data_IF_704464091569
#
_entry.id   IF_704464091569
#
_cell.length_a   1.000
_cell.length_b   1.000
_cell.length_c   1.000
_cell.angle_alpha   90.00
_cell.angle_beta   90.00
_cell.angle_gamma   90.00
#
_symmetry.space_group_name_H-M   'P 1'
#
loop_
_entity.id
_entity.type
_entity.pdbx_description
1 polymer ?
#
# COMPACT_ATOMS: atom_id res chain seq x y z
N UNK A 1 -1.24 49.82 -17.35
CA UNK A 1 -2.23 48.91 -16.83
C UNK A 1 -2.30 47.46 -17.35
N UNK A 2 -2.05 47.56 -18.30
CA UNK A 2 -2.29 45.67 -18.78
C UNK A 2 -1.08 45.31 -18.64
N UNK A 3 -0.14 45.28 -18.27
CA UNK A 3 0.94 45.15 -18.35
C UNK A 3 1.47 44.89 -17.10
N UNK A 4 1.00 45.72 -15.72
CA UNK A 4 1.06 45.59 -14.43
C UNK A 4 0.46 44.61 -14.25
N UNK A 5 -1.18 44.10 -14.78
CA UNK A 5 -1.87 43.13 -14.61
C UNK A 5 -1.43 42.08 -15.24
N UNK A 6 -0.78 41.83 -16.25
CA UNK A 6 -0.14 40.63 -16.90
C UNK A 6 1.31 39.90 -15.90
N UNK A 7 1.70 41.21 -15.13
CA UNK A 7 3.07 40.82 -13.92
C UNK A 7 2.90 40.46 -13.39
N UNK A 8 1.56 41.00 -12.54
CA UNK A 8 0.63 40.39 -11.25
C UNK A 8 0.76 38.97 -11.78
N UNK A 9 -0.31 38.68 -12.36
CA UNK A 9 -0.83 36.81 -12.99
C UNK A 9 0.03 36.22 -12.72
N UNK A 10 1.32 36.67 -13.73
CA UNK A 10 2.48 35.19 -13.92
C UNK A 10 3.03 35.17 -12.77
N UNK A 11 3.13 36.38 -11.65
CA UNK A 11 4.12 37.02 -10.34
C UNK A 11 3.15 35.37 -9.49
N UNK A 12 2.07 35.81 -8.65
CA UNK A 12 1.18 35.04 -8.05
C UNK A 12 0.90 33.43 -9.17
N UNK A 13 1.05 33.49 -10.13
CA UNK A 13 1.27 32.17 -10.84
C UNK A 13 2.41 31.01 -10.65
N UNK A 14 3.42 32.24 -10.22
CA UNK A 14 5.06 31.48 -9.89
C UNK A 14 4.85 30.59 -8.85
N UNK A 15 4.59 31.72 -7.89
CA UNK A 15 4.70 31.52 -6.32
C UNK A 15 3.38 30.34 -6.18
N UNK A 16 1.94 30.27 -6.81
CA UNK A 16 1.41 29.02 -6.53
C UNK A 16 2.16 27.68 -7.00
N UNK A 17 2.87 28.02 -7.99
CA UNK A 17 3.34 26.45 -8.54
C UNK A 17 4.62 26.50 -7.46
N UNK A 18 5.35 27.06 -7.43
CA UNK A 18 6.69 26.76 -6.34
C UNK A 18 5.49 26.39 -4.89
N UNK A 19 4.86 27.04 -4.75
CA UNK A 19 4.40 26.46 -3.06
C UNK A 19 3.74 24.90 -3.34
N UNK A 20 3.09 24.36 -4.87
CA UNK A 20 3.01 23.64 -4.97
C UNK A 20 3.45 22.16 -5.26
N UNK A 21 4.82 22.44 -5.66
CA UNK A 21 6.09 22.05 -5.77
C UNK A 21 6.80 22.18 -4.35
N UNK A 22 6.76 22.84 -3.54
CA UNK A 22 7.09 22.40 -2.50
C UNK A 22 6.84 21.66 -1.50
N UNK A 23 5.25 21.74 -1.23
CA UNK A 23 4.05 20.95 -0.74
C UNK A 23 4.46 19.13 -1.16
N UNK A 24 4.47 19.08 -2.34
CA UNK A 24 4.58 17.85 -2.72
C UNK A 24 5.67 17.10 -2.34
N UNK A 25 7.23 17.93 -2.36
CA UNK A 25 8.62 17.47 -1.88
C UNK A 25 8.48 16.95 -0.23
N UNK A 26 7.68 17.87 0.53
CA UNK A 26 7.64 17.90 1.85
C UNK A 26 6.57 16.82 2.00
N UNK A 27 5.16 16.80 1.00
CA UNK A 27 4.76 15.15 1.72
C UNK A 27 5.64 14.25 1.07
N UNK A 28 6.16 14.19 0.09
CA UNK A 28 7.16 12.57 0.37
C UNK A 28 8.34 12.22 0.94
N UNK A 29 8.80 13.10 1.81
CA UNK A 29 10.19 13.41 2.63
C UNK A 29 9.03 12.57 3.99
N UNK A 30 7.83 13.48 4.20
CA UNK A 30 7.33 12.52 5.27
C UNK A 30 6.89 11.30 5.29
N UNK A 31 6.30 10.78 4.39
CA UNK A 31 5.17 9.66 3.79
C UNK A 31 5.92 8.71 3.54
N UNK A 32 7.50 8.52 2.42
CA UNK A 32 8.18 8.05 1.39
C UNK A 32 9.39 7.54 1.87
N UNK A 33 9.60 6.62 2.29
CA UNK A 33 11.31 6.14 2.98
C UNK A 33 12.00 4.81 2.33
N UNK A 34 11.95 5.02 1.06
CA UNK A 34 12.50 3.82 0.30
C UNK A 34 14.28 3.95 0.33
N UNK A 35 14.04 2.41 -0.07
CA UNK A 35 15.50 1.66 -0.01
C UNK A 35 16.28 1.07 -1.29
N UNK A 36 17.23 1.50 -1.43
CA UNK A 36 18.04 0.92 -2.55
C UNK A 36 19.30 -0.14 -2.94
N UNK A 37 18.67 -1.00 -1.36
CA UNK A 37 19.57 -1.85 -1.60
C UNK A 37 19.67 -3.55 -2.25
N UNK A 38 21.47 -3.67 -2.67
CA UNK A 38 20.86 -5.14 -3.52
C UNK A 38 20.13 -6.18 -2.73
N UNK A 39 19.62 -7.05 -3.91
CA UNK A 39 18.91 -8.02 -3.20
C UNK A 39 19.35 -8.87 -2.47
N UNK A 40 19.50 -9.66 -1.73
CA UNK A 40 20.22 -10.68 -0.71
C UNK A 40 19.27 -11.02 -0.22
N UNK A 41 18.01 -11.20 -0.34
CA UNK A 41 16.74 -12.21 -0.22
C UNK A 41 17.46 -13.68 -1.34
N UNK A 42 16.53 -14.85 -0.71
CA UNK A 42 16.27 -15.97 -1.78
C UNK A 42 14.54 -15.42 -2.34
N UNK A 43 13.86 -14.51 -2.56
CA UNK A 43 13.51 -13.67 -3.33
C UNK A 43 13.81 -13.89 -5.36
N UNK A 44 12.87 -13.93 -5.51
CA UNK A 44 13.50 -14.56 -7.14
C UNK A 44 12.82 -12.94 -8.13
N UNK A 45 13.40 -12.44 -8.34
CA UNK A 45 13.17 -11.39 -9.69
C UNK A 45 11.76 -11.48 -9.72
N UNK A 46 10.92 -10.73 -9.62
CA UNK A 46 9.63 -10.92 -10.78
C UNK A 46 9.74 -9.47 -11.61
N UNK A 47 9.70 -9.76 -12.88
CA UNK A 47 10.14 -8.89 -14.56
C UNK A 47 8.98 -8.74 -14.89
N UNK A 48 8.26 -7.63 -15.25
CA UNK A 48 7.88 -7.28 -16.83
C UNK A 48 8.15 -6.60 -17.45
N UNK A 49 8.12 -6.81 -18.74
CA UNK A 49 8.75 -5.71 -20.27
C UNK A 49 10.14 -5.30 -19.68
N UNK A 50 10.85 -6.42 -19.25
CA UNK A 50 12.23 -6.33 -19.06
C UNK A 50 12.46 -5.62 -17.53
N UNK A 51 11.59 -5.05 -17.19
CA UNK A 51 11.68 -4.22 -15.65
C UNK A 51 11.17 -4.97 -14.78
N UNK A 52 12.32 -5.14 -13.59
CA UNK A 52 12.08 -5.69 -12.21
C UNK A 52 10.69 -4.76 -11.36
N UNK A 53 9.72 -5.39 -11.49
CA UNK A 53 8.53 -5.01 -11.22
C UNK A 53 8.33 -5.15 -9.73
N UNK A 54 9.38 -5.82 -8.62
CA UNK A 54 8.85 -6.63 -7.31
C UNK A 54 10.07 -8.01 -7.46
N UNK A 55 9.38 -8.74 -6.48
CA UNK A 55 10.12 -10.06 -5.79
C UNK A 55 9.04 -11.16 -5.81
N UNK A 56 9.56 -12.02 -5.27
CA UNK A 56 8.53 -13.25 -6.09
C UNK A 56 8.89 -14.53 -4.80
N UNK A 57 8.11 -15.45 -4.63
CA UNK A 57 7.80 -16.62 -4.31
C UNK A 57 6.86 -17.24 -4.92
N UNK A 58 7.65 -18.45 -5.81
CA UNK A 58 6.79 -18.96 -7.09
C UNK A 58 6.38 -20.33 -6.71
N UNK A 59 5.36 -21.18 -7.06
CA UNK A 59 5.15 -22.38 -6.65
C UNK A 59 4.79 -22.40 -7.88
N UNK A 60 5.03 -24.18 -9.09
CA UNK A 60 4.28 -24.56 -10.39
C UNK A 60 2.71 -24.16 -10.42
N UNK A 61 2.21 -24.89 -9.39
CA UNK A 61 0.95 -24.88 -9.45
C UNK A 61 0.17 -24.45 -8.36
N UNK A 62 -0.04 -23.03 -8.38
CA UNK A 62 -0.50 -22.52 -6.72
C UNK A 62 -1.91 -23.00 -6.73
N UNK A 63 -2.20 -22.93 -4.94
CA UNK A 63 -3.69 -23.04 -4.88
C UNK A 63 -4.40 -21.46 -5.07
N UNK A 64 -3.62 -20.79 -4.88
CA UNK A 64 -3.30 -19.43 -4.89
C UNK A 64 -2.25 -18.63 -5.14
N UNK A 65 -2.86 -16.77 -5.50
CA UNK A 65 -1.67 -16.07 -6.06
C UNK A 65 -2.01 -15.23 -5.26
N UNK A 66 -0.72 -14.45 -4.20
CA UNK A 66 -1.08 -13.11 -3.54
C UNK A 66 -0.01 -11.87 -3.93
N UNK A 67 -0.71 -10.95 -4.24
CA UNK A 67 -0.30 -9.54 -4.19
C UNK A 67 0.30 -9.29 -2.87
N UNK A 68 1.06 -8.87 -2.39
CA UNK A 68 1.76 -8.31 -1.58
C UNK A 68 2.49 -6.84 -1.86
N UNK A 69 1.43 -6.16 -1.17
CA UNK A 69 1.69 -4.58 -1.11
C UNK A 69 2.55 -4.37 0.50
N UNK A 70 3.98 -3.63 0.17
CA UNK A 70 4.28 -3.90 1.76
C UNK A 70 4.43 -2.46 2.08
N UNK A 71 4.88 -2.24 3.40
CA UNK A 71 4.47 -1.13 4.09
C UNK A 71 5.70 -0.08 3.93
N UNK A 72 5.66 1.11 4.24
CA UNK A 72 6.20 2.22 4.14
C UNK A 72 7.78 2.04 3.36
N UNK A 73 8.30 1.43 4.77
CA UNK A 73 9.65 1.57 4.68
C UNK A 73 10.46 0.65 4.10
N UNK A 74 11.50 0.66 3.81
CA UNK A 74 12.50 -0.33 3.12
C UNK A 74 12.07 -0.10 1.45
N UNK A 75 11.82 -2.12 1.18
CA UNK A 75 12.19 -2.44 -0.54
C UNK A 75 11.44 -3.65 -0.51
N UNK A 76 10.89 -4.40 -1.46
CA UNK A 76 9.97 -5.18 -1.62
C UNK A 76 11.13 -6.42 -1.45
N UNK A 77 12.49 -7.02 -1.78
CA UNK A 77 13.68 -7.62 -0.99
C UNK A 77 13.51 -7.80 -0.11
N UNK A 78 13.29 -6.49 0.68
CA UNK A 78 13.44 -7.43 2.74
C UNK A 78 12.30 -7.58 2.98
N UNK A 79 10.97 -8.30 2.17
CA UNK A 79 9.73 -8.43 2.64
C UNK A 79 10.16 -10.30 3.09
N UNK A 80 11.18 -10.64 3.03
CA UNK A 80 11.18 -12.17 3.37
C UNK A 80 10.61 -13.08 4.39
N UNK A 81 11.08 -11.98 5.47
CA UNK A 81 9.99 -12.14 6.67
C UNK A 81 8.11 -12.48 6.61
N UNK A 82 7.92 -11.76 5.53
CA UNK A 82 6.35 -12.35 5.78
C UNK A 82 5.98 -13.31 5.17
N UNK A 83 6.58 -13.93 3.85
CA UNK A 83 6.96 -15.32 3.67
C UNK A 83 6.20 -16.51 3.99
N UNK A 84 6.48 -16.54 5.45
CA UNK A 84 5.96 -17.89 6.12
C UNK A 84 5.42 -17.19 6.70
N UNK A 85 4.46 -16.37 6.97
CA UNK A 85 2.90 -15.86 6.91
C UNK A 85 1.67 -16.91 5.92
N UNK A 86 2.42 -17.55 5.04
CA UNK A 86 1.50 -18.14 3.57
C UNK A 86 1.58 -19.06 3.95
N UNK A 87 0.82 -20.04 3.03
CA UNK A 87 0.69 -21.39 2.74
C UNK A 87 1.77 -21.65 1.75
N UNK A 88 2.49 -23.50 2.10
CA UNK A 88 3.86 -23.54 1.05
C UNK A 88 3.05 -23.40 -0.42
N UNK A 89 1.70 -23.97 -0.52
CA UNK A 89 1.08 -23.89 -1.89
C UNK A 89 0.61 -23.05 -3.02
N UNK A 90 1.53 -22.22 -1.63
CA UNK A 90 0.56 -20.60 -2.43
C UNK A 90 2.01 -19.99 -3.50
N UNK A 91 1.78 -19.33 -4.37
CA UNK A 91 2.34 -18.33 -4.78
C UNK A 91 2.55 -16.91 -4.57
N UNK A 92 3.67 -15.96 -4.18
CA UNK A 92 3.69 -14.66 -3.31
C UNK A 92 4.62 -13.96 -4.41
N UNK A 93 3.74 -12.62 -4.42
CA UNK A 93 4.63 -11.51 -5.11
C UNK A 93 4.51 -10.51 -4.47
N UNK A 94 5.77 -9.92 -4.51
CA UNK A 94 5.59 -8.22 -3.60
C UNK A 94 5.99 -7.30 -4.43
N UNK A 95 4.83 -6.90 -4.54
CA UNK A 95 5.37 -5.49 -5.04
C UNK A 95 6.52 -4.42 -5.27
N UNK A 96 7.49 -3.80 -5.78
CA UNK A 96 7.99 -3.02 -5.86
C UNK A 96 7.78 -1.61 -5.83
N UNK A 97 7.29 -0.50 -5.39
CA UNK A 97 6.70 0.50 -5.70
C UNK A 97 7.75 1.24 -6.38
N UNK A 98 7.38 2.26 -7.32
CA UNK A 98 7.80 3.23 -8.14
C UNK A 98 8.70 4.16 -7.31
N UNK A 99 10.08 3.96 -7.21
CA UNK A 99 11.03 5.18 -6.53
C UNK A 99 11.51 4.66 -5.18
N UNK A 100 11.06 2.90 -5.53
CA UNK A 100 11.58 1.91 -4.16
C UNK A 100 12.37 1.04 -4.97
N UNK A 101 13.56 0.25 -4.30
CA UNK A 101 14.53 -0.52 -4.61
C UNK A 101 15.27 -0.22 -5.84
N UNK A 102 15.52 -0.97 -6.77
CA UNK A 102 15.81 -0.56 -8.37
C UNK A 102 15.16 -0.33 -9.20
N UNK A 103 13.49 -0.04 -9.09
CA UNK A 103 12.42 0.52 -9.73
C UNK A 103 12.17 2.01 -10.09
N UNK A 104 12.59 2.38 -11.07
CA UNK A 104 12.55 3.53 -11.51
C UNK A 104 11.24 4.61 -11.25
N UNK A 105 11.13 5.69 -11.10
CA UNK A 105 10.13 6.43 -11.13
C UNK A 105 9.71 7.54 -9.73
N UNK A 106 8.94 7.85 -9.33
CA UNK A 106 8.35 8.89 -8.17
C UNK A 106 7.68 8.50 -7.90
N UNK A 107 7.23 7.99 -5.47
CA UNK A 107 6.40 7.75 -5.04
C UNK A 107 5.65 8.87 -4.80
N UNK A 108 4.37 8.38 -5.33
CA UNK A 108 3.11 8.91 -4.94
C UNK A 108 1.89 8.27 -4.82
N UNK A 109 0.66 8.61 -4.45
CA UNK A 109 -0.62 7.64 -4.31
C UNK A 109 -0.71 7.16 -5.75
N UNK A 110 -0.82 8.17 -6.89
CA UNK A 110 -0.74 7.56 -8.36
C UNK A 110 -0.43 6.70 -8.38
N UNK A 111 1.15 6.45 -8.29
CA UNK A 111 2.00 6.25 -9.00
C UNK A 111 2.04 4.51 -8.52
N UNK A 112 1.68 4.52 -6.56
CA UNK A 112 1.68 3.46 -6.11
C UNK A 112 0.01 2.75 -6.28
N UNK A 113 -0.97 3.01 -6.70
CA UNK A 113 -2.37 2.72 -7.26
C UNK A 113 -2.18 2.36 -8.53
N UNK A 114 -1.57 2.64 -9.31
CA UNK A 114 -1.28 2.62 -10.61
C UNK A 114 -0.41 1.36 -10.71
N UNK A 115 0.45 1.34 -10.16
CA UNK A 115 1.62 -0.08 -10.21
C UNK A 115 0.76 -0.99 -9.19
N UNK A 116 -0.04 -1.01 -8.07
CA UNK A 116 -0.94 -1.97 -7.89
C UNK A 116 -1.87 -2.66 -8.56
N UNK A 117 -2.52 -1.85 -9.27
CA UNK A 117 -3.43 -2.72 -10.59
C UNK A 117 -2.97 -2.91 -11.91
N UNK A 118 -1.88 -2.25 -12.20
CA UNK A 118 -1.09 -3.19 -13.34
C UNK A 118 -0.29 -4.57 -12.65
N UNK A 119 -0.17 -4.68 -11.47
CA UNK A 119 0.17 -5.89 -10.92
C UNK A 119 -0.57 -6.91 -10.58
N UNK A 120 -1.75 -6.73 -10.00
CA UNK A 120 -2.80 -7.47 -10.13
C UNK A 120 -3.47 -7.90 -11.42
N UNK A 121 -3.89 -7.02 -12.12
CA UNK A 121 -4.01 -6.99 -13.75
C UNK A 121 -3.12 -8.09 -14.15
N UNK A 122 -2.01 -7.89 -14.04
CA UNK A 122 -0.63 -8.89 -14.43
C UNK A 122 -1.30 -10.43 -14.33
N UNK A 123 -1.11 -10.68 -12.91
CA UNK A 123 -1.43 -11.79 -12.12
C UNK A 123 -2.33 -12.17 -12.65
N UNK A 124 -3.58 -11.64 -12.77
CA UNK A 124 -4.71 -12.04 -13.24
C UNK A 124 -4.97 -12.78 -14.85
N UNK A 125 -4.11 -12.31 -15.54
CA UNK A 125 -3.99 -13.07 -16.52
C UNK A 125 -3.01 -13.58 -16.78
N UNK A 126 -1.95 -14.25 -15.75
CA UNK A 126 -0.94 -14.85 -15.77
C UNK A 126 -1.55 -15.99 -15.23
N UNK A 127 -2.73 -15.96 -14.23
CA UNK A 127 -3.09 -17.19 -13.50
C UNK A 127 -4.67 -17.08 -13.57
N UNK A 128 -5.51 -17.09 -14.20
CA UNK A 128 -6.66 -17.02 -14.72
C UNK A 128 -7.40 -17.35 -14.46
N UNK A 129 -7.13 -18.97 -13.92
CA UNK A 129 -8.07 -19.90 -13.10
C UNK A 129 -7.51 -20.18 -11.99
N UNK A 130 -6.80 -19.29 -11.13
CA UNK A 130 -6.44 -19.50 -9.33
C UNK A 130 -6.40 -18.53 -8.98
N UNK A 131 -7.16 -18.44 -8.00
CA UNK A 131 -7.36 -17.07 -7.00
C UNK A 131 -6.26 -16.29 -6.83
N UNK A 132 -6.77 -14.80 -7.20
CA UNK A 132 -5.64 -14.12 -6.93
C UNK A 132 -6.25 -13.08 -5.66
N UNK A 133 -5.16 -13.07 -4.98
CA UNK A 133 -5.73 -12.67 -3.27
C UNK A 133 -4.45 -11.34 -3.09
N UNK A 134 -5.28 -10.47 -2.48
CA UNK A 134 -3.97 -8.97 -2.14
C UNK A 134 -3.99 -9.07 -0.40
N UNK A 135 -2.65 -9.24 -0.07
CA UNK A 135 -2.09 -8.53 0.92
C UNK A 135 -1.60 -7.45 1.32
N UNK A 136 -1.86 -6.50 2.38
CA UNK A 136 -1.28 -5.51 2.34
C UNK A 136 -0.84 -4.88 4.13
N UNK A 137 0.38 -4.51 4.30
CA UNK A 137 0.47 -3.76 5.52
C UNK A 137 1.04 -2.42 5.23
N UNK A 138 0.25 -1.71 6.35
CA UNK A 138 0.42 -0.46 6.78
C UNK A 138 0.29 0.42 5.52
N UNK A 139 0.97 1.34 4.93
CA UNK A 139 0.54 2.22 3.84
C UNK A 139 0.46 1.46 2.58
N UNK A 140 0.72 0.40 2.26
CA UNK A 140 0.23 -0.67 1.19
C UNK A 140 -1.32 -0.88 1.26
N UNK A 141 -2.01 -0.84 1.92
CA UNK A 141 -3.45 -1.16 2.54
C UNK A 141 -4.18 0.15 1.81
N UNK A 142 -3.68 1.38 1.50
CA UNK A 142 -3.67 2.34 0.37
C UNK A 142 -4.39 1.91 -0.86
N UNK A 143 -2.99 1.87 -1.90
CA UNK A 143 -3.37 1.56 -3.27
C UNK A 143 -4.00 -0.05 -3.03
N UNK A 144 -3.56 -0.98 -1.82
CA UNK A 144 -4.34 -2.36 -1.80
C UNK A 144 -6.48 -2.19 -2.32
N UNK A 145 -6.78 -1.29 -1.33
CA UNK A 145 -7.88 -0.92 -1.05
C UNK A 145 -8.48 -0.88 -2.53
N UNK A 146 -7.71 0.65 -3.09
CA UNK A 146 -7.94 0.40 -4.56
C UNK A 146 -8.50 -0.37 -5.81
N UNK A 147 -7.59 -1.11 -5.67
CA UNK A 147 -8.36 -2.33 -6.48
C UNK A 147 -9.56 -2.89 -6.14
N UNK A 148 -10.31 -2.29 -5.35
CA UNK A 148 -12.03 -2.72 -4.57
C UNK A 148 -12.96 -2.13 -6.05
N UNK A 149 -12.57 -1.06 -6.43
CA UNK A 149 -13.28 -0.81 -7.51
C UNK A 149 -13.06 -1.31 -9.12
N UNK A 150 -12.20 -2.07 -9.15
CA UNK A 150 -12.07 -2.90 -10.46
C UNK A 150 -13.33 -3.68 -10.96
N UNK A 151 -13.11 -4.24 -11.99
CA UNK A 151 -14.28 -4.52 -12.30
C UNK A 151 -13.85 -6.18 -12.17
N UNK A 152 -12.39 -6.78 -12.89
CA UNK A 152 -11.90 -8.08 -11.74
C UNK A 152 -11.28 -7.96 -11.00
N UNK A 153 -12.41 -8.11 -9.76
CA UNK A 153 -11.70 -7.47 -8.11
C UNK A 153 -10.68 -8.73 -7.23
N UNK A 154 -9.93 -8.85 -6.43
CA UNK A 154 -9.49 -9.76 -6.16
C UNK A 154 -10.38 -10.19 -5.05
N UNK A 155 -10.51 -11.49 -5.28
CA UNK A 155 -11.07 -12.91 -4.37
C UNK A 155 -10.85 -12.60 -3.24
N UNK A 156 -9.89 -11.90 -2.07
CA UNK A 156 -9.73 -12.12 -0.80
C UNK A 156 -8.99 -10.52 -0.48
N UNK A 157 -9.57 -9.75 0.12
CA UNK A 157 -8.06 -8.62 0.67
C UNK A 157 -7.54 -9.33 2.64
N UNK A 158 -6.44 -9.06 2.72
CA UNK A 158 -5.78 -9.62 4.26
C UNK A 158 -5.03 -8.05 4.62
N UNK A 159 -5.70 -7.28 5.16
CA UNK A 159 -5.23 -5.92 5.21
C UNK A 159 -4.29 -6.05 6.91
N UNK A 160 -3.22 -5.71 6.68
CA UNK A 160 -1.82 -5.86 8.29
C UNK A 160 -2.06 -4.26 8.77
N UNK A 161 -2.29 -4.10 9.92
CA UNK A 161 -1.94 -2.98 10.44
C UNK A 161 -2.48 -1.66 9.70
N UNK A 162 -3.93 -1.66 9.33
CA UNK A 162 -4.54 -0.80 8.49
C UNK A 162 -4.26 0.99 8.98
N UNK A 163 -5.13 1.71 7.86
CA UNK A 163 -5.25 3.10 8.45
C UNK A 163 -7.24 2.83 8.13
N UNK A 164 -7.48 3.74 8.32
CA UNK A 164 -8.96 3.65 7.74
C UNK A 164 -8.98 4.95 6.80
N UNK A 165 -7.87 6.44 7.13
CA UNK A 165 -8.15 7.48 6.23
C UNK A 165 -6.67 7.94 6.57
N UNK A 166 -5.48 7.97 5.58
CA UNK A 166 -4.32 8.20 5.88
C UNK A 166 -4.44 9.77 6.57
N UNK A 167 -5.24 10.77 6.01
CA UNK A 167 -5.63 11.86 7.00
C UNK A 167 -5.45 12.07 8.16
N UNK A 168 -6.43 11.13 8.87
CA UNK A 168 -6.77 10.77 10.45
C UNK A 168 -5.16 10.32 11.11
N UNK A 169 -4.50 9.43 10.72
CA UNK A 169 -3.20 8.85 10.90
C UNK A 169 -2.42 10.01 11.06
N UNK A 170 -1.76 10.73 10.02
CA UNK A 170 -1.36 11.87 9.81
C UNK A 170 -1.41 12.99 10.90
N UNK A 171 -3.11 13.61 11.40
CA UNK A 171 -3.34 14.43 12.13
C UNK A 171 -2.88 13.51 13.60
N UNK A 172 -2.75 11.91 13.83
CA UNK A 172 -2.11 11.59 15.23
C UNK A 172 -0.79 12.51 15.86
N UNK A 173 -0.19 12.62 14.69
CA UNK A 173 1.24 13.37 14.55
C UNK A 173 1.49 14.35 14.33
N UNK A 174 0.75 15.30 14.07
CA UNK A 174 0.91 16.50 12.82
C UNK A 174 -0.36 17.23 13.05
N UNK A 175 -0.61 18.80 13.28
CA UNK A 175 -1.33 19.37 13.42
C UNK A 175 -2.01 19.83 12.20
N UNK A 176 -3.71 19.42 12.68
CA UNK A 176 -4.68 19.40 11.49
C UNK A 176 -4.48 20.16 9.83
N UNK A 177 -4.58 21.37 10.61
CA UNK A 177 -4.46 22.03 9.69
C UNK A 177 -2.82 22.05 8.03
N UNK A 178 -1.70 21.56 9.23
CA UNK A 178 -0.28 21.42 8.26
C UNK A 178 -0.50 20.15 7.26
N UNK A 179 -1.54 19.04 7.93
CA UNK A 179 -1.89 18.15 7.22
C UNK A 179 -2.75 18.07 6.25
N UNK A 180 -4.16 19.09 6.13
CA UNK A 180 -4.70 19.76 4.84
C UNK A 180 -3.62 20.54 3.95
N UNK A 181 -2.74 21.15 4.27
CA UNK A 181 -1.77 22.16 3.24
C UNK A 181 -0.69 20.87 2.57
N UNK A 182 -0.65 20.33 3.26
CA UNK A 182 0.79 18.96 2.65
C UNK A 182 0.40 17.61 2.07
N UNK A 183 -0.93 17.12 2.33
CA UNK A 183 -0.76 16.06 2.16
C UNK A 183 -2.19 15.57 0.98
N UNK A 184 -1.62 16.06 0.10
CA UNK A 184 -2.45 15.62 -1.35
C UNK A 184 -3.00 14.31 -1.72
N UNK A 185 -1.83 13.48 -1.28
CA UNK A 185 -2.20 12.09 -1.75
C UNK A 185 -2.86 11.08 -0.39
N UNK A 186 -4.32 12.00 -0.15
CA UNK A 186 -4.87 11.17 1.20
C UNK A 186 -5.87 10.04 0.20
N UNK A 187 -5.39 8.45 0.86
CA UNK A 187 -6.09 7.49 0.83
C UNK A 187 -7.60 7.18 2.15
N UNK A 188 -8.82 6.56 1.42
CA UNK A 188 -9.49 6.59 2.26
C UNK A 188 -9.76 5.15 2.06
N UNK A 189 -9.75 4.25 3.11
CA UNK A 189 -9.77 2.96 2.96
C UNK A 189 -11.46 2.59 2.56
N UNK A 190 -11.77 3.26 3.67
CA UNK A 190 -13.29 3.44 4.19
C UNK A 190 -14.17 3.24 2.75
N UNK A 191 -13.88 4.67 2.43
CA UNK A 191 -14.89 5.04 0.80
C UNK A 191 -14.29 3.50 -0.53
N UNK A 192 -12.99 3.19 -0.54
CA UNK A 192 -12.25 2.40 -1.38
C UNK A 192 -13.31 1.49 -1.23
N UNK A 193 -13.27 0.58 0.10
CA UNK A 193 -13.62 -0.91 0.71
C UNK A 193 -15.38 -0.88 0.63
N UNK A 194 -16.38 0.30 0.89
CA UNK A 194 -17.04 0.46 1.11
C UNK A 194 -18.48 -0.49 0.48
N UNK A 195 -17.89 -0.67 -0.68
CA UNK A 195 -18.79 -1.37 -1.67
C UNK A 195 -18.37 -2.73 -2.42
N UNK A 196 -17.29 -3.31 -1.44
CA UNK A 196 -16.74 -4.38 -1.55
C UNK A 196 -17.38 -5.40 -1.01
N UNK A 197 -17.90 -6.50 -1.69
CA UNK A 197 -18.52 -7.68 -1.31
C UNK A 197 -17.74 -8.73 -1.38
N UNK A 198 -16.54 -9.18 -1.21
CA UNK A 198 -15.79 -10.23 -1.28
C UNK A 198 -15.45 -10.38 0.37
N UNK A 199 -14.35 -11.14 0.61
CA UNK A 199 -13.68 -11.51 2.20
C UNK A 199 -12.81 -10.55 2.26
N UNK A 200 -12.62 -10.16 3.53
CA UNK A 200 -11.41 -9.27 3.87
C UNK A 200 -11.24 -9.14 5.32
N UNK A 201 -10.08 -9.48 5.33
CA UNK A 201 -9.50 -9.66 6.53
C UNK A 201 -8.67 -8.70 7.13
N UNK A 202 -9.01 -8.21 8.50
CA UNK A 202 -7.69 -6.94 8.91
C UNK A 202 -7.69 -7.36 10.11
N UNK A 203 -6.29 -7.21 10.42
CA UNK A 203 -5.26 -7.78 11.54
C UNK A 203 -4.67 -6.13 12.26
N UNK A 204 -4.74 -5.83 13.19
CA UNK A 204 -4.96 -4.80 14.07
C UNK A 204 -3.90 -4.88 15.06
N UNK A 205 -3.14 -4.19 15.10
CA UNK A 205 -2.03 -4.67 16.32
C UNK A 205 -2.01 -3.87 17.59
N UNK A 206 -1.94 -4.64 18.92
CA UNK A 206 -2.68 -4.10 20.09
C UNK A 206 -1.48 -2.71 20.45
N UNK A 207 -0.36 -2.57 20.40
CA UNK A 207 0.73 -1.61 21.24
C UNK A 207 1.45 -1.19 19.81
N UNK A 208 -0.28 -0.75 18.75
CA UNK A 208 1.05 -0.10 17.49
C UNK A 208 0.65 1.44 18.04
N UNK A 209 2.10 1.95 17.70
CA UNK A 209 2.52 3.47 18.30
C UNK A 209 2.53 3.93 16.24
N UNK A 210 2.56 3.37 15.09
CA UNK A 210 2.71 4.55 14.08
C UNK A 210 1.15 4.40 13.59
N UNK A 211 0.64 3.38 13.90
CA UNK A 211 -1.33 3.47 13.00
C UNK A 211 -1.94 2.88 14.19
N UNK A 212 -2.35 3.41 15.05
CA UNK A 212 -3.26 3.17 16.68
C UNK A 212 -4.07 2.18 15.95
N UNK A 213 -4.13 1.33 17.05
CA UNK A 213 -5.23 -0.27 16.47
C UNK A 213 -7.11 0.37 16.41
N UNK A 214 -7.03 1.91 16.84
CA UNK A 214 -8.36 2.34 16.51
C UNK A 214 -8.83 2.10 15.49
N UNK A 215 -7.78 2.53 14.12
CA UNK A 215 -7.98 3.19 12.97
C UNK A 215 -8.23 1.63 11.84
N UNK A 216 -7.82 0.78 12.81
CA UNK A 216 -8.05 -1.12 11.85
C UNK A 216 -9.38 -1.24 12.36
N UNK A 217 -9.81 -1.16 13.97
CA UNK A 217 -11.11 -1.17 14.68
C UNK A 217 -12.33 0.17 13.84
N UNK A 218 -11.85 1.16 12.97
CA UNK A 218 -13.01 1.78 12.76
C UNK A 218 -12.86 1.48 10.93
N UNK A 219 -11.87 1.03 10.09
CA UNK A 219 -12.27 0.60 9.09
C UNK A 219 -13.28 -1.08 8.65
N UNK A 220 -12.46 -1.62 9.76
CA UNK A 220 -13.87 -2.99 10.29
C UNK A 220 -15.12 -2.43 10.99
N UNK A 221 -15.40 -1.63 11.44
CA UNK A 221 -16.66 -1.07 11.47
C UNK A 221 -17.57 -0.51 10.41
N UNK A 222 -17.02 0.00 9.40
CA UNK A 222 -17.85 0.59 8.41
C UNK A 222 -17.42 -0.14 7.24
N UNK A 223 -16.81 -1.28 7.22
CA UNK A 223 -16.61 -2.31 6.04
C UNK A 223 -17.32 -3.41 6.25
N UNK A 224 -18.15 -3.76 5.65
CA UNK A 224 -19.46 -4.44 5.59
C UNK A 224 -19.07 -6.27 5.25
N UNK A 225 -19.23 -6.87 6.52
CA UNK A 225 -18.20 -8.52 6.11
C UNK A 225 -16.90 -8.54 6.54
N UNK A 226 -16.35 -7.87 6.77
CA UNK A 226 -14.83 -7.57 7.14
C UNK A 226 -14.63 -8.28 8.55
N UNK A 227 -13.64 -9.36 8.69
CA UNK A 227 -12.80 -9.95 10.25
C UNK A 227 -12.43 -8.90 10.29
N UNK A 228 -12.11 -8.35 11.69
CA UNK A 228 -11.10 -8.34 12.61
C UNK A 228 -10.86 -9.03 13.73
N UNK A 229 -9.24 -9.00 13.40
CA UNK A 229 -8.63 -9.67 14.51
C UNK A 229 -7.78 -8.91 15.35
N UNK A 230 -7.42 -8.79 16.43
CA UNK A 230 -6.29 -8.20 17.31
C UNK A 230 -5.22 -9.11 17.77
N UNK A 231 -4.35 -8.59 17.26
CA UNK A 231 -2.98 -9.15 17.63
C UNK A 231 -2.29 -8.24 18.20
N UNK A 232 -1.36 -9.10 19.66
CA UNK A 232 -0.36 -8.47 20.31
C UNK A 232 0.59 -7.98 19.94
N UNK A 233 1.62 -7.13 20.32
CA UNK A 233 2.23 -6.61 19.83
C UNK A 233 2.56 -5.17 19.36
N UNK A 234 3.38 -4.51 18.65
CA UNK A 234 3.50 -3.41 17.78
C UNK A 234 3.39 -3.34 16.53
N UNK A 235 3.56 -1.89 15.80
CA UNK A 235 3.51 -2.14 13.97
C UNK A 235 4.07 -2.97 13.11
N UNK A 236 5.47 -3.49 13.43
CA UNK A 236 6.32 -4.31 13.06
C UNK A 236 5.94 -5.93 13.13
N UNK A 237 5.58 -5.78 13.98
CA UNK A 237 5.46 -7.58 14.73
C UNK A 237 4.62 -8.71 14.35
N UNK A 238 3.57 -8.06 13.29
CA UNK A 238 2.65 -9.26 12.93
C UNK A 238 3.75 -10.53 12.15
N UNK A 239 4.42 -10.38 11.87
CA UNK A 239 5.19 -11.62 11.00
C UNK A 239 5.61 -13.05 12.26
N UNK A 240 5.99 -12.35 13.51
CA UNK A 240 6.42 -13.18 14.12
C UNK A 240 5.78 -14.15 14.93
N UNK A 241 6.12 -15.19 15.48
CA UNK A 241 5.65 -16.41 15.71
C UNK A 241 4.27 -16.83 15.74
N UNK A 242 3.51 -16.80 14.08
CA UNK A 242 2.42 -16.98 13.75
C UNK A 242 1.48 -16.14 14.02
N UNK A 243 1.18 -14.43 14.93
CA UNK A 243 0.55 -14.34 14.90
C UNK A 243 -0.55 -13.62 13.99
N UNK A 244 -0.01 -13.83 12.32
CA UNK A 244 -0.58 -13.54 11.35
C UNK A 244 -0.40 -14.86 10.76
N UNK A 245 -1.38 -15.24 10.07
CA UNK A 245 -1.37 -16.34 9.41
C UNK A 245 -2.33 -16.01 7.86
N UNK A 246 -2.00 -16.07 6.79
CA UNK A 246 -2.47 -15.54 5.58
C UNK A 246 -3.04 -17.11 4.89
N UNK A 247 -3.94 -16.79 5.16
CA UNK A 247 -5.50 -18.42 4.53
C UNK A 247 -5.82 -18.12 3.23
N UNK A 248 -6.05 -19.47 2.72
CA UNK A 248 -7.34 -19.30 1.40
C UNK A 248 -8.06 -18.53 1.94
N UNK A 249 -8.79 -17.66 0.73
CA UNK A 249 -10.33 -17.80 0.57
C UNK A 249 -11.24 -18.88 0.89
#
# INVERSE_FOLDING_TARGET
>A
MLLKLITTIFLLTCITLFGMVGCSLIERMLLFYPTHRPNNSSLTPWIRNGEIIGYSRKVESPENVWLMLHGNAGQASDRLYAVPCFSGDDSVFILEYPGYGNREGVPSKESFNRAAQEAYLFLRETYPRTPVCVVAESIGSGPASSLASLTNKPDKFVLIVPFDRLSLVAEEHFPSILIRLILKGNWDNVKALSNFKGLIEIFGAKEDTVIPVRHAKALAATVPGSKLVIIDGGHNDWSYEGRVEIRNP
#
